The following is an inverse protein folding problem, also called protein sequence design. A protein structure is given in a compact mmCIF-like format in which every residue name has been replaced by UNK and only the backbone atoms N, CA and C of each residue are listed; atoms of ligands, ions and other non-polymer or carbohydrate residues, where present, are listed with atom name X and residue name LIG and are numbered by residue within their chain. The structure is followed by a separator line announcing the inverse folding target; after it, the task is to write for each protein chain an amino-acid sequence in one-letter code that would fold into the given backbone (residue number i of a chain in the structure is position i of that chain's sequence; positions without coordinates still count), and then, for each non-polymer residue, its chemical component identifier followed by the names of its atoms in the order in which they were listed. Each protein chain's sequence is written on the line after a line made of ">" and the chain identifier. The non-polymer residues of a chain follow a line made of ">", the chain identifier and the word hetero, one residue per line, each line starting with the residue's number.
data_IF_404332580680
#
_entry.id   IF_404332580680
#
_cell.length_a   1.000
_cell.length_b   1.000
_cell.length_c   1.000
_cell.angle_alpha   90.00
_cell.angle_beta   90.00
_cell.angle_gamma   90.00
#
_symmetry.space_group_name_H-M   'P 1'
#
loop_
_entity.id
_entity.type
_entity.pdbx_description
1 polymer ?
#
# COMPACT_ATOMS: atom_id res chain seq x y z
N UNK A 1 -25.59 -0.83 6.05
CA UNK A 1 -23.87 -1.35 5.85
C UNK A 1 -24.10 -2.65 3.95
N UNK A 2 -25.42 -2.80 4.12
CA UNK A 2 -25.69 -4.13 3.16
C UNK A 2 -25.77 -3.53 1.90
N UNK A 3 -26.63 -1.89 1.44
CA UNK A 3 -26.63 -1.80 0.78
C UNK A 3 -25.45 -1.24 0.26
N UNK A 4 -24.36 -0.76 0.69
CA UNK A 4 -23.29 0.17 0.54
C UNK A 4 -22.23 -1.17 0.13
N UNK A 5 -22.48 -2.08 0.84
CA UNK A 5 -21.39 -3.24 0.10
C UNK A 5 -21.51 -3.73 -1.10
N UNK A 6 -23.34 -3.98 -1.19
CA UNK A 6 -23.40 -4.15 -2.70
C UNK A 6 -23.56 -3.38 -3.57
N UNK A 7 -23.34 -2.24 -3.67
CA UNK A 7 -23.36 -0.74 -4.20
C UNK A 7 -21.77 -1.22 -4.72
N UNK A 8 -20.81 -1.47 -3.42
CA UNK A 8 -19.59 -1.34 -4.28
C UNK A 8 -18.94 -2.82 -4.84
N UNK A 9 -19.63 -3.34 -4.28
CA UNK A 9 -19.41 -4.84 -5.16
C UNK A 9 -20.01 -4.84 -6.24
N UNK A 10 -20.83 -4.34 -7.03
CA UNK A 10 -21.76 -4.34 -8.23
C UNK A 10 -21.17 -3.32 -9.05
N UNK A 11 -20.92 -2.18 -8.32
CA UNK A 11 -19.65 -1.35 -9.28
C UNK A 11 -18.32 -1.71 -9.55
N UNK A 12 -17.56 -2.75 -8.68
CA UNK A 12 -16.20 -3.04 -8.69
C UNK A 12 -15.94 -4.06 -10.05
N UNK A 13 -17.18 -5.14 -9.73
CA UNK A 13 -17.63 -6.05 -10.82
C UNK A 13 -17.70 -5.40 -12.08
N UNK A 14 -18.50 -4.50 -12.36
CA UNK A 14 -19.09 -3.90 -13.22
C UNK A 14 -17.80 -3.13 -14.14
N UNK A 15 -16.84 -2.38 -13.47
CA UNK A 15 -15.68 -2.07 -13.58
C UNK A 15 -14.84 -3.20 -13.86
N UNK A 16 -14.44 -4.21 -13.35
CA UNK A 16 -13.45 -4.39 -13.25
C UNK A 16 -13.82 -5.87 -14.88
N UNK A 17 -15.35 -6.14 -15.54
CA UNK A 17 -15.72 -6.48 -16.38
C UNK A 17 -14.90 -5.54 -17.65
N UNK A 18 -16.02 -4.50 -17.30
CA UNK A 18 -15.41 -3.36 -18.42
C UNK A 18 -13.69 -3.41 -18.48
N UNK A 19 -13.08 -2.97 -17.71
CA UNK A 19 -11.88 -3.48 -17.90
C UNK A 19 -11.45 -4.39 -18.81
N UNK A 20 -11.40 -5.82 -18.39
CA UNK A 20 -11.48 -6.88 -19.30
C UNK A 20 -11.87 -7.32 -20.32
N UNK A 21 -13.30 -6.76 -20.81
CA UNK A 21 -13.62 -6.43 -22.23
C UNK A 21 -12.97 -5.64 -22.77
N UNK A 22 -12.94 -4.63 -22.49
CA UNK A 22 -12.23 -3.36 -23.40
C UNK A 22 -11.00 -2.82 -23.26
N UNK A 23 -10.88 -2.32 -22.15
CA UNK A 23 -9.34 -1.33 -21.78
C UNK A 23 -7.75 -2.24 -21.97
N UNK A 24 -8.63 -4.03 -21.48
CA UNK A 24 -7.20 -5.06 -21.54
C UNK A 24 -6.27 -4.35 -20.47
N UNK A 25 -6.20 -3.68 -19.87
CA UNK A 25 -5.28 -2.89 -18.73
C UNK A 25 -4.96 -4.00 -17.92
N UNK A 26 -3.61 -4.02 -17.15
CA UNK A 26 -3.40 -4.45 -15.53
C UNK A 26 -4.73 -4.57 -14.55
N UNK A 27 -5.27 -5.58 -14.36
CA UNK A 27 -6.30 -5.62 -13.20
C UNK A 27 -6.59 -4.16 -12.30
N UNK A 28 -5.84 -3.94 -11.54
CA UNK A 28 -5.38 -3.06 -10.54
C UNK A 28 -5.42 -1.76 -10.91
N UNK A 29 -4.76 -1.54 -12.00
CA UNK A 29 -4.47 -0.11 -13.05
C UNK A 29 -5.92 0.14 -13.88
N UNK A 30 -6.09 -0.93 -14.61
CA UNK A 30 -7.55 -0.97 -15.35
C UNK A 30 -9.04 -0.28 -14.47
N UNK A 31 -8.92 -0.82 -13.38
CA UNK A 31 -10.15 -0.75 -12.22
C UNK A 31 -9.96 0.74 -11.84
N UNK A 32 -9.28 1.17 -11.10
CA UNK A 32 -9.03 2.47 -10.42
C UNK A 32 -8.79 3.62 -11.64
N UNK A 33 -8.43 3.06 -13.08
CA UNK A 33 -8.61 4.29 -14.01
C UNK A 33 -9.87 4.16 -14.86
N UNK A 34 -10.91 3.11 -14.65
CA UNK A 34 -12.31 3.23 -14.82
C UNK A 34 -12.88 3.69 -13.68
N UNK A 35 -12.39 3.61 -12.42
CA UNK A 35 -13.11 4.52 -11.50
C UNK A 35 -13.25 5.64 -11.40
N UNK A 36 -11.79 6.19 -11.60
CA UNK A 36 -11.14 7.29 -11.34
C UNK A 36 -12.12 8.25 -13.08
N UNK A 37 -11.98 7.95 -14.31
CA UNK A 37 -12.81 8.23 -15.39
C UNK A 37 -14.19 8.10 -15.40
N UNK A 38 -14.90 7.25 -14.53
CA UNK A 38 -16.50 7.32 -13.75
C UNK A 38 -16.15 8.83 -13.35
N UNK A 39 -16.01 8.68 -12.26
CA UNK A 39 -16.19 9.98 -11.07
C UNK A 39 -15.87 11.11 -11.69
N UNK A 40 -14.87 11.42 -12.72
CA UNK A 40 -14.43 12.71 -13.24
C UNK A 40 -15.77 12.79 -14.43
N UNK A 41 -16.23 11.44 -15.23
CA UNK A 41 -17.45 11.66 -15.69
C UNK A 41 -18.58 12.62 -15.01
N UNK A 42 -18.72 11.69 -14.10
CA UNK A 42 -20.00 12.06 -12.90
C UNK A 42 -20.14 13.71 -12.60
N UNK A 43 -18.89 14.56 -12.04
CA UNK A 43 -18.54 15.60 -11.58
C UNK A 43 -18.97 16.70 -13.02
N UNK A 44 -17.90 16.13 -13.84
CA UNK A 44 -18.33 16.79 -15.30
C UNK A 44 -20.16 17.00 -15.78
N UNK A 45 -20.76 15.62 -15.93
CA UNK A 45 -22.16 15.79 -16.05
C UNK A 45 -23.32 16.73 -14.97
N UNK A 46 -22.73 16.74 -13.89
CA UNK A 46 -23.33 17.17 -12.76
C UNK A 46 -23.31 18.80 -12.93
N UNK A 47 -21.54 19.37 -13.16
CA UNK A 47 -21.55 20.79 -13.42
C UNK A 47 -22.29 21.14 -14.74
N UNK A 48 -22.28 20.17 -16.01
CA UNK A 48 -23.11 20.18 -17.30
C UNK A 48 -24.68 20.51 -16.90
N UNK A 49 -24.85 19.74 -15.83
CA UNK A 49 -26.25 20.23 -15.40
C UNK A 49 -27.50 19.03 -15.83
N UNK A 50 -26.79 17.59 -16.12
CA UNK A 50 -27.22 16.60 -17.02
C UNK A 50 -27.65 15.42 -15.62
N UNK A 51 -26.78 15.67 -14.67
CA UNK A 51 -26.44 14.51 -13.54
C UNK A 51 -27.03 14.99 -12.52
N UNK A 52 -28.25 16.11 -12.42
CA UNK A 52 -28.68 16.69 -10.82
C UNK A 52 -28.91 14.97 -10.02
N UNK A 53 -28.47 15.62 -8.59
CA UNK A 53 -28.65 14.61 -7.85
C UNK A 53 -27.53 13.54 -7.90
N UNK A 54 -27.11 13.10 -9.19
CA UNK A 54 -26.22 11.80 -8.75
C UNK A 54 -24.95 11.68 -8.31
N UNK A 55 -24.44 12.76 -8.36
CA UNK A 55 -22.90 13.36 -7.67
C UNK A 55 -23.27 13.14 -6.60
N UNK A 56 -24.59 14.16 -5.79
CA UNK A 56 -24.66 14.10 -4.12
C UNK A 56 -25.29 12.64 -3.46
N UNK A 57 -25.30 12.07 -4.40
CA UNK A 57 -25.95 10.27 -3.88
C UNK A 57 -24.83 9.14 -3.44
N UNK A 58 -23.78 10.09 -4.76
CA UNK A 58 -22.31 9.30 -4.66
C UNK A 58 -21.58 9.72 -3.48
N UNK A 59 -21.68 10.93 -3.17
CA UNK A 59 -21.23 11.52 -2.14
C UNK A 59 -21.90 11.13 -0.54
N UNK A 60 -23.09 10.87 -0.94
CA UNK A 60 -23.62 10.50 0.60
C UNK A 60 -23.25 9.03 0.96
N UNK A 61 -22.95 8.67 -0.42
CA UNK A 61 -22.89 6.54 0.25
C UNK A 61 -21.02 6.70 0.52
N UNK A 62 -20.09 7.75 -0.43
CA UNK A 62 -19.06 7.75 0.31
C UNK A 62 -18.36 7.92 1.97
N UNK A 63 -19.69 9.37 2.26
CA UNK A 63 -19.48 9.76 3.90
C UNK A 63 -20.00 8.42 4.41
N UNK A 64 -20.94 7.71 4.12
CA UNK A 64 -21.28 6.57 5.12
C UNK A 64 -20.37 5.21 5.61
N UNK A 65 -19.33 5.51 4.35
CA UNK A 65 -18.43 4.85 4.86
C UNK A 65 -17.42 5.04 5.36
N UNK A 66 -17.08 4.72 6.53
CA UNK A 66 -15.55 5.15 7.75
C UNK A 66 -14.50 3.78 6.45
N UNK A 67 -14.06 4.87 5.58
CA UNK A 67 -13.00 3.84 5.02
C UNK A 67 -11.99 3.95 5.55
N UNK A 68 -11.46 4.61 6.47
CA UNK A 68 -10.55 4.43 7.26
C UNK A 68 -10.61 3.05 7.78
N UNK A 69 -11.54 2.95 8.66
CA UNK A 69 -11.60 2.35 10.04
C UNK A 69 -12.13 0.48 8.90
N UNK A 70 -12.78 0.81 7.84
CA UNK A 70 -12.87 -0.26 6.84
C UNK A 70 -11.62 -0.97 6.22
N UNK A 71 -10.39 -0.13 5.93
CA UNK A 71 -9.49 -0.34 5.30
C UNK A 71 -7.94 -0.84 6.52
N UNK A 72 -7.77 -0.16 7.58
CA UNK A 72 -7.64 0.09 8.59
C UNK A 72 -7.42 -1.44 9.05
N UNK A 73 -8.67 -1.85 9.90
CA UNK A 73 -8.84 -2.77 10.21
C UNK A 73 -9.47 -3.95 9.92
N UNK A 74 -10.36 -3.54 8.90
CA UNK A 74 -10.74 -4.68 7.99
C UNK A 74 -9.35 -5.50 6.91
N UNK A 75 -9.46 -4.27 5.84
CA UNK A 75 -9.16 -4.95 4.66
C UNK A 75 -7.29 -4.96 4.49
N UNK A 76 -6.49 -4.29 5.32
CA UNK A 76 -5.17 -4.68 5.25
C UNK A 76 -4.24 -5.72 6.23
N UNK A 77 -5.48 -6.22 7.17
CA UNK A 77 -4.63 -7.28 7.53
C UNK A 77 -4.62 -8.78 6.56
N UNK A 78 -5.88 -8.40 5.49
CA UNK A 78 -6.10 -9.63 5.17
C UNK A 78 -5.06 -9.46 3.53
N UNK A 79 -4.75 -8.09 3.35
CA UNK A 79 -4.28 -8.18 1.96
C UNK A 79 -2.52 -8.31 2.30
N UNK A 80 -2.00 -7.92 3.87
CA UNK A 80 -0.86 -8.31 4.09
C UNK A 80 -0.09 -9.59 4.09
N UNK A 81 -1.36 -10.30 4.78
CA UNK A 81 -1.26 -11.94 5.12
C UNK A 81 -1.20 -12.38 3.65
N UNK A 82 -2.12 -12.14 2.93
CA UNK A 82 -2.36 -12.70 1.14
C UNK A 82 -0.65 -12.64 0.32
N UNK A 83 -0.57 -11.37 0.45
CA UNK A 83 0.96 -10.90 -0.04
C UNK A 83 1.91 -11.51 0.54
N UNK A 84 1.87 -11.62 1.81
CA UNK A 84 3.22 -12.52 2.22
C UNK A 84 2.94 -13.94 2.35
N UNK A 85 1.98 -14.59 2.14
CA UNK A 85 1.94 -16.07 1.99
C UNK A 85 2.45 -16.54 0.08
N UNK A 86 2.24 -15.51 -0.40
CA UNK A 86 3.11 -15.98 -1.73
C UNK A 86 4.60 -15.38 -1.81
N UNK A 87 4.88 -14.90 -1.03
CA UNK A 87 6.46 -14.31 -0.86
C UNK A 87 7.56 -15.70 -0.42
N UNK A 88 8.49 -16.11 -1.30
CA UNK A 88 9.55 -17.28 -0.87
C UNK A 88 10.49 -16.79 0.36
N UNK A 89 10.04 -17.80 1.27
CA UNK A 89 11.09 -17.19 2.48
C UNK A 89 12.74 -17.59 2.09
N UNK A 90 12.92 -18.18 1.32
CA UNK A 90 14.12 -18.98 1.20
C UNK A 90 14.46 -17.88 0.27
N UNK A 91 14.21 -17.42 -0.92
CA UNK A 91 14.48 -16.58 -1.83
C UNK A 91 14.23 -14.66 -0.78
N UNK A 92 13.50 -14.60 -0.40
CA UNK A 92 13.87 -13.60 1.17
C UNK A 92 15.15 -13.57 1.18
N UNK A 93 15.42 -14.55 2.36
CA UNK A 93 16.21 -14.94 3.28
C UNK A 93 18.06 -14.60 2.44
N UNK A 94 17.81 -14.72 0.88
CA UNK A 94 19.16 -14.17 0.61
C UNK A 94 19.31 -13.57 0.29
N UNK A 95 18.01 -12.41 0.17
CA UNK A 95 17.98 -10.69 0.01
C UNK A 95 17.44 -9.82 1.48
N UNK A 96 17.95 -10.87 2.47
CA UNK A 96 17.25 -10.07 3.91
C UNK A 96 18.11 -8.66 4.24
N UNK A 97 19.41 -8.24 4.38
CA UNK A 97 19.92 -7.25 4.36
C UNK A 97 19.01 -6.15 3.38
N UNK A 98 19.16 -6.68 2.45
CA UNK A 98 19.00 -5.75 0.98
C UNK A 98 17.03 -5.40 1.59
N UNK A 99 16.60 -6.07 1.92
CA UNK A 99 14.86 -6.08 1.96
C UNK A 99 14.81 -4.95 3.53
N UNK A 100 15.62 -5.52 4.01
CA UNK A 100 15.57 -5.18 5.39
C UNK A 100 15.80 -3.36 5.75
N UNK A 101 17.33 -3.21 5.17
CA UNK A 101 17.63 -1.87 4.76
C UNK A 101 16.87 -1.07 4.26
N UNK A 102 16.03 -1.45 3.27
CA UNK A 102 15.64 -0.99 2.11
C UNK A 102 13.81 -0.84 2.57
N UNK A 103 13.60 -1.46 3.32
CA UNK A 103 11.94 -1.67 3.99
C UNK A 103 11.87 -0.73 5.43
N UNK A 104 13.11 -0.51 5.94
CA UNK A 104 12.64 -0.34 7.51
C UNK A 104 13.66 1.24 7.22
N UNK A 105 14.84 1.23 6.91
CA UNK A 105 15.94 2.54 6.78
C UNK A 105 15.75 3.21 5.77
N UNK A 106 15.31 2.54 4.59
CA UNK A 106 14.09 3.39 3.17
C UNK A 106 13.03 3.80 3.48
N UNK A 107 12.21 3.57 4.58
CA UNK A 107 10.97 4.02 4.71
C UNK A 107 11.28 4.91 5.44
N UNK A 108 11.67 5.12 6.73
CA UNK A 108 12.17 5.81 7.62
C UNK A 108 12.94 7.24 7.35
N UNK A 109 14.27 7.27 6.30
CA UNK A 109 14.41 8.20 5.45
C UNK A 109 13.66 8.66 4.40
N UNK A 110 12.97 8.21 3.72
CA UNK A 110 11.62 8.83 2.95
C UNK A 110 10.76 9.50 3.84
N UNK A 111 10.58 9.04 4.63
CA UNK A 111 9.31 9.95 5.37
C UNK A 111 9.79 11.25 6.09
N UNK A 112 11.50 11.31 6.32
CA UNK A 112 12.16 12.83 6.44
C UNK A 112 12.34 13.27 5.26
N UNK A 113 12.69 12.84 4.60
CA UNK A 113 13.04 13.42 3.31
C UNK A 113 11.54 14.20 2.45
N UNK A 114 10.93 12.99 2.30
CA UNK A 114 9.66 14.10 1.79
C UNK A 114 8.54 15.27 2.61
N UNK A 115 9.16 14.66 3.90
CA UNK A 115 8.82 15.71 5.09
C UNK A 115 9.11 17.06 4.94
N UNK A 116 10.15 16.67 4.93
CA UNK A 116 11.32 18.38 4.94
C UNK A 116 11.25 18.89 3.70
N UNK A 117 11.13 17.97 2.74
CA UNK A 117 10.77 18.64 1.25
C UNK A 117 9.68 19.44 1.06
N UNK A 118 8.76 18.64 1.57
CA UNK A 118 7.31 18.89 1.25
C UNK A 118 7.10 20.82 2.47
N UNK A 119 7.74 20.57 3.50
CA UNK A 119 7.05 21.46 4.36
C UNK A 119 8.23 22.66 3.36
N UNK A 120 9.36 22.81 3.05
CA UNK A 120 10.07 23.81 2.41
C UNK A 120 9.27 24.30 1.13
N UNK A 121 8.70 23.32 0.38
CA UNK A 121 8.08 23.78 -0.78
C UNK A 121 6.58 24.08 -0.81
N UNK A 122 5.76 23.94 0.35
CA UNK A 122 4.43 24.44 0.84
C UNK A 122 4.72 25.74 1.38
N UNK A 123 5.98 25.99 2.31
CA UNK A 123 6.08 27.68 2.43
C UNK A 123 6.80 28.65 1.68
N UNK A 124 7.19 27.81 0.33
CA UNK A 124 7.77 28.55 -0.49
C UNK A 124 6.37 29.05 -1.46
N UNK A 125 5.48 28.05 -1.48
CA UNK A 125 4.24 28.23 -1.66
C UNK A 125 3.31 29.37 -1.18
N UNK A 126 3.50 29.60 0.28
CA UNK A 126 2.68 30.25 1.05
C UNK A 126 1.50 29.87 1.80
N UNK A 127 1.95 28.31 2.08
CA UNK A 127 0.93 27.56 2.78
C UNK A 127 1.51 27.24 3.76
N UNK A 128 1.39 27.58 5.09
CA UNK A 128 1.86 27.40 6.61
C UNK A 128 1.02 25.92 6.94
N UNK A 129 1.55 24.79 6.33
CA UNK A 129 1.61 23.53 7.09
C UNK A 129 2.89 23.09 7.87
N UNK A 130 2.07 22.69 9.20
CA UNK A 130 3.03 22.22 9.79
C UNK A 130 4.32 21.17 9.46
N UNK A 131 5.32 21.05 10.28
CA UNK A 131 5.97 20.18 9.95
C UNK A 131 5.88 18.92 10.19
N UNK A 132 5.11 18.54 11.06
CA UNK A 132 4.81 17.14 11.75
C UNK A 132 3.42 16.65 10.93
N UNK A 133 2.78 17.75 10.24
CA UNK A 133 1.67 17.28 9.10
C UNK A 133 2.56 17.06 8.09
N UNK A 134 3.27 17.39 7.57
CA UNK A 134 4.54 17.31 6.52
C UNK A 134 5.11 15.96 6.61
N UNK A 135 5.73 15.52 7.85
CA UNK A 135 6.17 14.28 7.94
C UNK A 135 5.22 13.02 8.46
N UNK A 136 3.89 13.01 8.78
CA UNK A 136 2.38 12.86 8.59
C UNK A 136 2.42 11.98 6.83
N UNK A 137 2.54 13.15 6.00
CA UNK A 137 2.34 12.88 4.22
C UNK A 137 3.56 11.63 4.03
N UNK A 138 4.73 12.60 4.41
CA UNK A 138 5.82 11.21 4.19
C UNK A 138 5.99 10.00 5.01
N UNK A 139 5.21 9.86 5.81
CA UNK A 139 4.92 8.13 6.57
C UNK A 139 4.17 7.99 5.43
N UNK A 140 2.79 8.63 5.03
CA UNK A 140 1.80 7.66 4.29
C UNK A 140 2.32 7.60 2.89
N UNK A 141 2.92 8.33 2.07
CA UNK A 141 3.44 8.40 1.33
C UNK A 141 4.44 7.27 1.01
N UNK A 142 4.99 6.64 1.82
CA UNK A 142 6.55 6.34 1.72
C UNK A 142 6.34 4.73 1.46
N UNK A 143 5.26 4.27 1.66
CA UNK A 143 4.75 2.41 1.62
C UNK A 143 4.72 2.41 -0.06
N UNK A 144 5.18 1.30 -0.53
CA UNK A 144 4.58 1.20 -1.80
C UNK A 144 4.16 -0.10 -1.95
N UNK A 145 3.02 -0.13 -3.58
CA UNK A 145 2.10 -1.59 -3.62
C UNK A 145 3.30 -2.10 -4.63
N UNK A 146 3.61 -3.43 -4.78
CA UNK A 146 4.20 -4.38 -5.24
C UNK A 146 3.07 -4.85 -6.64
N UNK A 147 1.92 -5.88 -6.48
CA UNK A 147 0.71 -5.56 -6.77
C UNK A 147 1.23 -5.89 -8.59
N UNK A 148 0.93 -4.46 -8.61
CA UNK A 148 0.81 -4.43 -10.39
C UNK A 148 2.41 -4.36 -11.39
N UNK A 149 3.13 -4.39 -10.23
CA UNK A 149 4.81 -4.53 -9.95
C UNK A 149 4.95 -5.43 -10.71
N UNK A 150 4.90 -6.68 -10.17
CA UNK A 150 5.25 -8.12 -10.07
C UNK A 150 4.59 -8.35 -10.64
N UNK A 151 3.20 -7.95 -11.58
CA UNK A 151 2.57 -8.50 -12.54
C UNK A 151 3.19 -8.29 -13.76
N UNK A 152 4.01 -7.46 -14.03
CA UNK A 152 4.30 -6.50 -15.25
C UNK A 152 6.04 -7.19 -15.21
N UNK A 153 6.71 -7.43 -14.34
CA UNK A 153 8.11 -8.06 -14.23
C UNK A 153 8.00 -9.25 -14.59
N UNK A 154 6.71 -9.98 -14.13
CA UNK A 154 6.43 -11.60 -14.58
C UNK A 154 6.35 -11.78 -16.29
N UNK A 155 5.31 -10.77 -16.95
CA UNK A 155 5.55 -10.79 -17.93
C UNK A 155 6.11 -10.18 -19.00
N UNK A 156 7.44 -9.74 -18.45
CA UNK A 156 8.42 -9.13 -18.77
C UNK A 156 9.20 -10.20 -19.10
N UNK A 157 8.94 -10.79 -18.47
CA UNK A 157 10.82 -12.04 -17.97
C UNK A 157 11.95 -11.62 -17.18
N UNK A 158 11.42 -10.88 -16.40
CA UNK A 158 12.27 -10.07 -15.40
C UNK A 158 13.05 -11.02 -14.60
N UNK A 159 14.36 -11.10 -14.08
CA UNK A 159 14.69 -11.97 -13.32
C UNK A 159 14.41 -11.98 -11.70
N UNK A 160 14.34 -13.33 -11.23
CA UNK A 160 13.38 -13.69 -9.96
C UNK A 160 14.32 -13.01 -8.99
N UNK A 161 15.22 -12.48 -8.52
CA UNK A 161 16.04 -11.64 -7.73
C UNK A 161 15.20 -10.24 -7.65
N UNK A 162 14.80 -9.44 -9.01
CA UNK A 162 14.26 -8.29 -8.71
C UNK A 162 12.99 -8.70 -7.77
N UNK A 163 11.90 -9.31 -8.78
CA UNK A 163 10.89 -9.65 -8.40
C UNK A 163 10.73 -9.94 -6.69
N UNK A 164 11.67 -10.49 -5.80
CA UNK A 164 11.67 -11.16 -4.52
C UNK A 164 12.12 -9.79 -3.83
N UNK A 165 13.18 -9.16 -4.20
CA UNK A 165 13.59 -7.63 -3.67
C UNK A 165 12.63 -6.82 -3.29
N UNK A 166 11.95 -6.54 -4.28
CA UNK A 166 10.51 -5.18 -5.00
C UNK A 166 9.34 -6.25 -3.70
N UNK A 167 9.27 -7.19 -3.80
CA UNK A 167 7.58 -7.93 -3.05
C UNK A 167 8.41 -7.64 -1.46
N UNK A 168 9.60 -8.32 -0.78
CA UNK A 168 10.05 -7.95 0.25
C UNK A 168 9.95 -6.77 0.62
N UNK A 169 10.78 -5.52 0.28
CA UNK A 169 10.71 -4.47 0.51
C UNK A 169 9.30 -3.56 0.62
N UNK A 170 8.55 -3.83 -0.38
CA UNK A 170 7.00 -3.20 -0.33
C UNK A 170 6.13 -4.35 0.71
N UNK A 171 6.03 -5.10 0.80
CA UNK A 171 5.35 -5.72 1.81
C UNK A 171 6.00 -5.79 3.35
N UNK A 172 7.62 -4.93 3.77
CA UNK A 172 7.65 -4.82 4.95
C UNK A 172 7.43 -2.87 5.09
N UNK A 173 7.38 -2.66 4.11
CA UNK A 173 7.67 -0.97 4.09
C UNK A 173 5.90 -0.45 4.49
N UNK A 174 5.15 -1.60 3.93
CA UNK A 174 3.65 -0.95 4.22
C UNK A 174 3.58 -1.32 5.95
N UNK A 175 4.58 -2.10 6.13
CA UNK A 175 3.63 -2.18 7.95
C UNK A 175 5.02 -1.48 8.38
N UNK A 176 6.18 -0.89 8.13
CA UNK A 176 7.21 0.36 8.74
C UNK A 176 6.33 1.41 8.85
N UNK A 177 5.83 1.91 6.97
CA UNK A 177 5.09 2.80 7.31
C UNK A 177 3.32 3.09 7.91
N UNK A 178 2.64 2.60 8.30
CA UNK A 178 1.84 2.35 9.03
C UNK A 178 2.36 2.73 10.48
N UNK A 179 3.33 1.82 11.03
CA UNK A 179 4.03 1.97 12.50
C UNK A 179 4.58 3.52 12.35
N UNK A 180 5.35 3.88 11.22
CA UNK A 180 5.84 5.62 11.39
C UNK A 180 4.34 6.65 11.33
N UNK A 181 3.40 6.38 10.63
CA UNK A 181 2.47 7.05 10.23
C UNK A 181 1.78 6.93 12.21
N UNK A 182 1.34 5.99 12.62
CA UNK A 182 0.75 5.95 13.73
C UNK A 182 1.54 6.91 14.65
N UNK A 183 2.56 6.36 14.63
CA UNK A 183 3.81 7.15 15.94
C UNK A 183 3.50 8.90 15.90
N UNK A 184 3.73 9.05 14.62
CA UNK A 184 3.42 10.39 14.10
C UNK A 184 2.13 11.07 14.20
N UNK A 185 0.90 10.21 14.27
CA UNK A 185 0.00 10.82 14.20
C UNK A 185 -0.41 11.04 15.71
N UNK A 186 0.05 10.02 16.36
CA UNK A 186 -0.09 10.18 18.29
C UNK A 186 0.69 11.24 18.38
N UNK A 187 1.79 11.62 18.29
CA UNK A 187 2.26 13.12 18.65
C UNK A 187 1.88 14.27 17.92
N UNK A 188 1.24 14.42 16.95
CA UNK A 188 -0.22 15.42 16.65
C UNK A 188 -0.87 15.57 17.09
N UNK A 189 -1.63 14.48 17.62
CA UNK A 189 -2.77 14.71 18.20
C UNK A 189 -2.23 14.92 20.00
N UNK A 190 -1.29 14.50 20.98
CA UNK A 190 -1.11 14.49 22.18
C UNK A 190 -0.32 16.30 21.80
N UNK A 191 -0.12 16.55 21.45
CA UNK A 191 0.61 17.81 20.97
C UNK A 191 2.01 18.27 22.13
N UNK A 192 2.64 16.99 22.36
CA UNK A 192 3.96 16.82 22.50
C UNK A 192 4.79 16.36 21.83
N UNK A 193 5.77 17.03 21.38
CA UNK A 193 6.78 16.15 20.62
C UNK A 193 7.86 15.19 21.68
N UNK A 194 7.54 13.93 21.57
CA UNK A 194 8.30 13.42 22.45
C UNK A 194 9.82 13.27 22.32
N UNK A 195 10.94 13.00 22.95
CA UNK A 195 12.25 12.87 22.86
C UNK A 195 12.66 11.76 21.89
N UNK A 196 13.45 12.18 20.75
CA UNK A 196 14.26 11.20 20.00
C UNK A 196 14.32 9.83 20.78
N UNK A 197 14.53 9.63 22.13
CA UNK A 197 14.71 8.20 22.56
C UNK A 197 13.44 7.72 22.90
N UNK A 198 12.58 8.59 23.27
CA UNK A 198 11.28 8.01 23.22
C UNK A 198 10.34 7.61 22.11
N UNK A 199 10.55 8.37 21.21
CA UNK A 199 9.71 8.02 19.55
C UNK A 199 10.47 6.61 19.17
N UNK A 200 12.29 6.55 19.10
CA UNK A 200 12.53 5.28 19.10
C UNK A 200 11.72 3.83 19.69
N UNK A 201 12.06 4.31 21.17
CA UNK A 201 11.25 2.87 21.87
C UNK A 201 9.81 2.67 21.56
N UNK A 202 9.11 3.41 21.57
CA UNK A 202 8.00 3.64 20.68
C UNK A 202 7.74 2.41 19.13
N UNK A 203 8.71 2.86 18.75
CA UNK A 203 9.03 2.09 17.60
C UNK A 203 9.46 0.30 17.96
N UNK A 204 10.44 0.51 18.57
CA UNK A 204 11.00 -0.47 18.72
C UNK A 204 9.95 -1.23 18.83
N UNK A 205 9.15 -1.13 19.89
CA UNK A 205 8.15 -1.74 21.05
C UNK A 205 6.82 -1.70 19.94
N UNK A 206 6.73 -1.42 19.06
CA UNK A 206 5.31 -1.50 17.84
C UNK A 206 5.88 -2.25 16.94
N UNK A 207 7.22 -1.91 16.26
CA UNK A 207 7.55 -3.02 15.15
C UNK A 207 8.21 -4.41 15.97
N UNK A 208 9.00 -4.31 16.95
CA UNK A 208 9.42 -5.71 17.48
C UNK A 208 8.30 -6.55 18.62
N UNK A 209 7.58 -5.60 18.96
CA UNK A 209 6.29 -6.08 19.57
C UNK A 209 5.19 -6.86 18.91
N UNK A 210 5.23 -6.84 16.81
CA UNK A 210 4.53 -6.75 16.09
C UNK A 210 5.36 -8.32 15.36
N UNK A 211 6.39 -8.10 14.90
CA UNK A 211 7.16 -9.25 14.60
C UNK A 211 7.17 -10.45 15.69
N UNK A 212 7.42 -10.35 17.02
CA UNK A 212 7.07 -11.45 18.04
C UNK A 212 5.73 -11.66 17.93
N UNK A 213 4.64 -11.01 18.17
CA UNK A 213 3.54 -11.63 18.05
C UNK A 213 2.72 -12.41 16.59
N UNK A 214 3.53 -11.61 15.65
CA UNK A 214 3.51 -12.80 14.26
C UNK A 214 3.99 -13.83 14.47
N UNK A 215 5.54 -13.59 14.85
CA UNK A 215 6.00 -14.97 15.07
C UNK A 215 5.23 -15.92 16.02
N UNK A 216 4.57 -15.68 17.19
CA UNK A 216 3.97 -16.24 17.95
C UNK A 216 2.75 -17.12 17.13
N UNK A 217 2.16 -16.30 16.62
CA UNK A 217 0.32 -16.75 15.68
C UNK A 217 0.61 -17.33 15.05
N UNK A 218 2.07 -17.09 14.06
CA UNK A 218 2.38 -18.11 13.26
C UNK A 218 2.92 -19.47 13.01
N UNK A 219 3.75 -19.81 14.51
CA UNK A 219 3.61 -20.67 14.96
C UNK A 219 2.38 -21.79 15.40
N UNK A 220 1.72 -21.73 15.95
CA UNK A 220 0.38 -21.39 16.58
C UNK A 220 -0.65 -22.11 15.24
N UNK A 221 -0.58 -21.24 14.23
CA UNK A 221 -1.69 -21.41 12.91
C UNK A 221 -0.68 -22.25 12.24
N UNK A 222 0.10 -22.59 11.99
CA UNK A 222 1.26 -23.64 11.23
C UNK A 222 1.19 -25.19 12.28
N UNK A 223 0.96 -24.70 13.46
CA UNK A 223 0.38 -26.19 14.06
C UNK A 223 -0.57 -26.81 13.79
N UNK A 224 -1.44 -25.78 14.11
CA UNK A 224 -3.00 -26.17 13.56
C UNK A 224 -3.32 -26.48 11.95
N UNK A 225 -2.84 -25.83 11.09
CA UNK A 225 -2.64 -26.56 9.98
C UNK A 225 -2.18 -27.83 9.28
N UNK A 226 -1.22 -28.11 10.27
CA UNK A 226 -0.44 -29.50 9.72
C UNK A 226 -1.51 -30.20 10.17
N UNK A 227 -2.55 -30.38 10.80
CA UNK A 227 -3.15 -31.22 11.40
C UNK A 227 -4.90 -31.10 10.72
N UNK A 228 -4.58 -29.83 9.93
CA UNK A 228 -6.07 -29.94 8.89
C UNK A 228 -5.81 -30.54 7.59
N UNK A 229 -7.02 -31.69 7.68
CA UNK A 229 -7.38 -32.71 6.50
C UNK A 229 -8.10 -31.66 5.38
N UNK A 230 -9.18 -30.54 5.51
CA UNK A 230 -10.30 -30.23 4.82
C UNK A 230 -9.66 -28.56 4.87
N UNK A 231 -9.87 -28.24 3.12
CA UNK A 231 -9.14 -27.09 2.50
C UNK A 231 -10.00 -26.15 3.71
N UNK A 232 -10.96 -26.23 3.60
CA UNK A 232 -12.37 -25.46 4.43
C UNK A 232 -12.23 -25.19 5.49
N UNK A 233 -11.51 -25.58 6.41
CA UNK A 233 -10.92 -25.87 7.87
C UNK A 233 -9.72 -24.79 7.77
N UNK A 234 -8.76 -24.84 6.92
CA UNK A 234 -7.47 -24.38 6.76
C UNK A 234 -8.07 -23.28 6.16
N UNK A 235 -8.78 -22.83 5.55
CA UNK A 235 -9.30 -21.44 4.70
C UNK A 235 -9.79 -20.49 6.32
N UNK A 236 -10.58 -21.56 6.96
CA UNK A 236 -11.31 -20.70 8.12
C UNK A 236 -10.30 -20.52 9.23
N UNK A 237 -9.20 -22.15 9.69
CA UNK A 237 -7.84 -21.32 10.68
C UNK A 237 -7.48 -20.36 9.84
N UNK A 238 -6.82 -20.15 8.59
CA UNK A 238 -6.04 -18.76 8.61
C UNK A 238 -7.02 -17.55 8.39
N UNK A 239 -8.08 -17.19 8.48
CA UNK A 239 -9.08 -16.46 8.40
C UNK A 239 -9.31 -15.63 9.39
N UNK A 240 -9.15 -16.91 10.75
CA UNK A 240 -9.41 -16.65 12.07
C UNK A 240 -7.93 -16.27 12.69
N UNK A 241 -6.89 -16.72 12.23
CA UNK A 241 -5.46 -15.92 12.15
C UNK A 241 -5.30 -14.82 12.12
N UNK A 242 -5.84 -14.42 10.77
CA UNK A 242 -5.50 -13.08 10.90
C UNK A 242 -6.28 -12.04 10.82
N UNK A 243 -7.54 -12.09 11.35
CA UNK A 243 -8.70 -11.29 11.55
C UNK A 243 -8.83 -11.09 13.44
N UNK A 244 -8.01 -12.61 14.01
CA UNK A 244 -8.09 -12.27 15.46
C UNK A 244 -6.61 -12.35 15.65
N UNK A 245 -5.47 -12.21 15.27
CA UNK A 245 -4.08 -12.23 15.17
C UNK A 245 -3.99 -10.49 15.35
N UNK A 246 -4.92 -10.42 14.08
CA UNK A 246 -4.78 -8.31 14.14
C UNK A 246 -5.19 -7.71 15.29
N UNK A 247 -6.80 -8.12 15.64
CA UNK A 247 -7.24 -7.76 17.06
C UNK A 247 -6.50 -8.11 17.84
N UNK A 248 -5.99 -8.98 18.30
CA UNK A 248 -4.65 -9.31 19.38
C UNK A 248 -3.93 -8.31 19.49
N UNK A 249 -2.59 -8.35 18.33
CA UNK A 249 -1.78 -7.32 18.02
C UNK A 249 -2.37 -5.72 18.73
N UNK A 250 -3.38 -5.25 17.72
CA UNK A 250 -4.33 -3.80 18.29
C UNK A 250 -4.04 -3.61 19.86
N UNK A 251 -5.32 -4.94 20.64
CA UNK A 251 -4.90 -4.77 22.18
C UNK A 251 -4.22 -4.80 23.06
N UNK A 252 -2.47 -5.38 21.96
CA UNK A 252 -1.33 -5.35 22.84
C UNK A 252 -0.54 -4.09 22.24
N UNK A 253 -1.15 -3.13 21.15
CA UNK A 253 -0.53 -1.95 21.31
C UNK A 253 1.01 -2.30 20.56
N UNK A 254 1.01 -3.67 19.37
CA UNK A 254 1.92 -3.52 18.91
C UNK A 254 1.23 -4.25 17.14
N UNK A 255 2.44 -3.37 16.52
CA UNK A 255 1.88 -3.40 14.88
C UNK A 255 1.36 -5.03 14.76
N UNK A 256 0.15 -4.41 14.61
CA UNK A 256 -0.65 -6.09 13.31
C UNK A 256 -0.76 -6.10 12.08
N UNK A 257 -0.24 -4.70 11.40
CA UNK A 257 0.49 -5.60 9.84
C UNK A 257 1.32 -6.19 9.67
N UNK A 258 2.57 -5.91 10.52
CA UNK A 258 4.02 -6.93 10.90
C UNK A 258 3.58 -8.02 11.16
N UNK A 259 2.43 -8.23 11.94
CA UNK A 259 2.42 -9.56 12.50
C UNK A 259 1.66 -10.00 11.67
N UNK A 260 0.78 -9.75 10.76
CA UNK A 260 0.11 -10.47 9.84
C UNK A 260 1.23 -10.97 8.67
N UNK A 261 1.94 -9.93 7.76
CA UNK A 261 3.19 -10.28 7.15
C UNK A 261 3.83 -11.65 7.55
N UNK A 262 4.11 -11.50 8.86
CA UNK A 262 5.18 -12.74 9.70
C UNK A 262 4.56 -14.03 9.18
N UNK A 263 2.67 -14.18 9.68
CA UNK A 263 2.31 -14.90 9.66
C UNK A 263 2.22 -15.52 8.23
N UNK A 264 1.71 -14.65 7.28
CA UNK A 264 1.82 -14.70 6.06
C UNK A 264 2.96 -15.54 5.45
N UNK A 265 4.01 -15.03 6.11
CA UNK A 265 5.17 -15.70 5.26
C UNK A 265 5.33 -17.32 6.20
N UNK A 266 5.33 -17.35 7.37
CA UNK A 266 5.20 -18.59 7.85
C UNK A 266 4.71 -19.71 7.47
N UNK A 267 3.36 -19.37 7.14
CA UNK A 267 2.26 -20.03 6.72
C UNK A 267 2.75 -20.66 5.30
N UNK A 268 2.85 -19.51 4.46
CA UNK A 268 3.26 -19.53 3.24
C UNK A 268 4.31 -20.88 2.75
N UNK A 269 5.26 -20.79 3.85
CA UNK A 269 6.67 -21.25 3.56
C UNK A 269 6.38 -22.78 4.60
N UNK A 270 5.29 -23.06 5.28
CA UNK A 270 4.89 -23.85 5.54
C UNK A 270 4.30 -25.08 4.40
N UNK A 271 3.40 -24.16 3.36
CA UNK A 271 2.69 -24.90 2.16
C UNK A 271 3.86 -25.50 1.24
N UNK A 272 4.99 -24.88 1.47
CA UNK A 272 6.67 -24.89 0.02
C UNK A 272 7.04 -26.01 0.98
N UNK A 273 7.54 -26.44 2.46
CA UNK A 273 7.85 -27.24 2.86
C UNK A 273 7.22 -28.75 3.02
N UNK A 274 6.42 -28.47 2.37
CA UNK A 274 5.61 -30.02 2.03
C UNK A 274 4.47 -30.40 3.40
N UNK A 275 4.39 -29.33 4.50
CA UNK A 275 4.40 -29.44 5.58
C UNK A 275 2.15 -29.32 5.86
N UNK A 276 1.95 -29.08 4.45
CA UNK A 276 0.40 -29.11 4.37
C UNK A 276 0.23 -30.39 3.36
N UNK A 277 -0.69 -30.93 3.24
CA UNK A 277 -1.06 -31.85 2.18
C UNK A 277 -1.47 -31.08 0.32
N UNK A 278 -0.96 -31.86 -0.17
CA UNK A 278 -1.36 -30.87 -1.73
C UNK A 278 -2.27 -30.45 -1.88
N UNK A 279 -3.15 -30.72 -1.67
CA UNK A 279 -4.76 -30.44 -2.19
C UNK A 279 -4.98 -29.17 -1.15
N UNK A 280 -4.99 -29.46 -0.09
CA UNK A 280 -5.14 -28.51 1.61
C UNK A 280 -4.31 -27.32 0.64
N UNK A 281 -2.76 -27.29 0.30
CA UNK A 281 -2.13 -26.06 -0.02
C UNK A 281 -2.76 -25.41 -1.77
N UNK A 282 -3.15 -26.25 -2.67
CA UNK A 282 -3.49 -25.29 -4.01
C UNK A 282 -5.05 -24.59 -3.44
N UNK A 283 -6.35 -25.39 -2.31
CA UNK A 283 -7.40 -24.52 -2.77
C UNK A 283 -6.80 -23.25 -1.43
N UNK A 284 -5.59 -23.20 -0.54
CA UNK A 284 -5.87 -22.34 0.59
C UNK A 284 -5.31 -21.01 -0.95
N UNK A 285 -4.19 -21.64 -1.30
CA UNK A 285 -3.40 -20.71 -2.15
C UNK A 285 -4.23 -19.59 -3.16
N UNK A 286 -5.35 -20.73 -3.66
CA UNK A 286 -6.63 -19.98 -4.85
C UNK A 286 -7.51 -19.47 -3.79
N UNK A 287 -8.33 -19.43 -2.32
CA UNK A 287 -8.83 -19.18 -1.98
C UNK A 287 -8.06 -17.43 -1.23
N UNK A 288 -6.56 -17.50 -0.68
CA UNK A 288 -6.13 -16.25 -0.44
C UNK A 288 -5.88 -15.36 -1.66
N UNK A 289 -5.27 -15.79 -2.99
CA UNK A 289 -5.19 -14.96 -4.21
C UNK A 289 -6.46 -14.31 -4.58
N UNK A 290 -7.72 -15.35 -4.66
CA UNK A 290 -9.10 -14.70 -4.80
C UNK A 290 -9.72 -13.55 -3.69
N UNK A 291 -9.24 -13.60 -2.30
CA UNK A 291 -8.91 -12.72 -1.46
C UNK A 291 -8.37 -11.55 -1.78
N UNK A 292 -7.16 -11.16 -2.21
CA UNK A 292 -6.37 -10.42 -2.14
C UNK A 292 -6.71 -10.05 -3.91
N UNK A 293 -6.97 -10.42 -4.92
CA UNK A 293 -7.81 -9.61 -6.12
C UNK A 293 -9.09 -8.91 -5.58
N UNK A 294 -9.69 -9.32 -5.01
CA UNK A 294 -11.24 -8.60 -5.04
C UNK A 294 -10.73 -8.25 -3.67
N UNK A 295 -10.67 -7.82 -3.05
CA UNK A 295 -9.95 -6.75 -1.61
C UNK A 295 -8.92 -5.91 -2.82
N UNK A 296 -7.82 -5.72 -3.25
CA UNK A 296 -7.39 -4.55 -4.23
C UNK A 296 -8.25 -3.93 -5.39
N UNK A 297 -8.95 -5.23 -6.07
CA UNK A 297 -10.70 -4.22 -7.07
C UNK A 297 -11.36 -3.59 -5.98
N UNK A 298 -11.95 -3.30 -5.06
CA UNK A 298 -13.05 -3.01 -4.28
C UNK A 298 -12.27 -2.06 -3.96
N UNK A 299 -10.65 -1.89 -3.41
CA UNK A 299 -9.50 -0.77 -3.09
C UNK A 299 -9.37 0.01 -3.81
N UNK A 300 -9.32 -0.68 -5.12
CA UNK A 300 -9.27 0.80 -6.24
C UNK A 300 -10.76 1.44 -6.51
N UNK A 301 -11.57 1.12 -6.73
CA UNK A 301 -12.96 1.67 -7.03
C UNK A 301 -13.11 2.35 -5.66
N UNK A 302 -13.05 1.68 -4.98
CA UNK A 302 -13.14 3.43 -3.17
C UNK A 302 -12.12 4.48 -3.51
N UNK A 303 -10.85 3.69 -3.75
CA UNK A 303 -10.20 4.84 -3.70
C UNK A 303 -10.85 6.07 -5.21
N UNK A 304 -10.52 5.51 -6.60
CA UNK A 304 -11.22 6.20 -7.71
C UNK A 304 -12.33 7.06 -6.98
N UNK A 305 -13.45 6.49 -6.59
CA UNK A 305 -14.68 7.36 -6.62
C UNK A 305 -14.58 8.11 -5.45
N UNK A 306 -13.38 8.16 -4.31
CA UNK A 306 -13.17 9.38 -3.17
C UNK A 306 -12.59 10.46 -4.07
N UNK A 307 -11.94 10.33 -5.36
CA UNK A 307 -11.40 11.75 -6.04
C UNK A 307 -12.45 13.23 -6.27
N UNK A 308 -14.10 11.99 -6.26
CA UNK A 308 -15.15 13.39 -6.29
C UNK A 308 -15.28 14.28 -5.06
N UNK A 309 -14.43 13.73 -3.86
CA UNK A 309 -14.72 14.34 -2.83
C UNK A 309 -13.90 15.49 -2.50
N UNK A 310 -12.74 15.21 -3.21
CA UNK A 310 -11.45 16.35 -2.76
C UNK A 310 -12.08 17.27 -3.12
N UNK A 311 -11.29 18.48 -2.25
CA UNK A 311 -11.82 20.11 -2.35
C UNK A 311 -10.15 20.29 -2.49
N UNK A 312 -9.54 21.27 -3.22
CA UNK A 312 -7.98 21.55 -2.97
C UNK A 312 -8.57 23.23 -2.36
N UNK A 313 -7.86 22.83 -0.92
CA UNK A 313 -8.03 24.24 -0.80
C UNK A 313 -7.67 25.66 -1.10
N UNK A 314 -6.89 25.40 -2.40
CA UNK A 314 -6.53 26.32 -2.83
C UNK A 314 -6.69 27.09 -4.40
N UNK A 315 -6.19 28.23 -5.07
CA UNK A 315 -6.37 28.52 -6.13
C UNK A 315 -5.89 27.42 -6.88
N UNK A 316 -6.32 27.52 -8.51
CA UNK A 316 -5.76 26.16 -9.17
C UNK A 316 -4.18 26.06 -9.52
N UNK A 317 -3.70 27.70 -9.89
CA UNK A 317 -2.80 27.50 -9.96
C UNK A 317 -1.12 26.87 -8.63
N UNK A 318 -1.85 27.08 -7.26
CA UNK A 318 -1.28 26.82 -6.83
C UNK A 318 -1.62 24.99 -6.37
N UNK A 319 -2.80 24.65 -6.36
CA UNK A 319 -3.07 23.74 -6.05
C UNK A 319 -2.15 22.58 -6.98
N UNK A 320 -2.02 22.94 -8.28
CA UNK A 320 -1.38 22.31 -9.15
C UNK A 320 0.18 22.25 -8.99
N UNK A 321 1.14 23.51 -8.95
CA UNK A 321 2.51 23.45 -8.78
C UNK A 321 2.27 22.69 -6.93
N UNK A 322 1.53 22.86 -5.94
CA UNK A 322 1.92 21.98 -4.87
C UNK A 322 2.12 20.35 -5.40
N UNK A 323 0.74 20.10 -6.11
CA UNK A 323 0.64 18.49 -6.64
C UNK A 323 2.03 18.30 -7.19
N UNK A 324 2.55 18.81 -8.32
CA UNK A 324 3.48 18.76 -9.28
C UNK A 324 4.91 18.42 -8.13
N UNK A 325 5.10 19.67 -7.36
CA UNK A 325 6.26 19.34 -5.86
C UNK A 325 6.45 18.12 -5.50
N UNK A 326 5.05 17.61 -4.75
CA UNK A 326 4.79 16.71 -4.05
C UNK A 326 4.75 15.26 -5.35
N UNK A 327 4.85 15.34 -5.96
CA UNK A 327 5.12 14.00 -6.92
C UNK A 327 6.91 13.75 -6.98
N UNK A 328 6.94 15.29 -7.31
CA UNK A 328 8.67 15.59 -7.91
C UNK A 328 9.39 14.94 -6.40
N UNK A 329 8.99 15.25 -5.03
CA UNK A 329 9.81 15.04 -4.14
C UNK A 329 9.73 13.88 -3.79
N UNK A 330 8.48 12.78 -3.65
CA UNK A 330 7.80 11.70 -3.55
C UNK A 330 9.30 10.49 -4.31
N UNK A 331 9.16 11.23 -5.99
CA UNK A 331 10.34 10.57 -6.71
C UNK A 331 11.67 10.75 -6.20
N UNK A 332 12.04 11.94 -6.16
CA UNK A 332 13.34 11.95 -5.49
C UNK A 332 13.68 11.39 -4.49
N UNK A 333 12.94 11.16 -3.45
CA UNK A 333 13.09 10.95 -2.42
C UNK A 333 13.04 9.14 -2.29
N UNK A 334 12.63 8.88 -3.53
CA UNK A 334 12.66 7.26 -3.38
C UNK A 334 13.98 6.76 -4.31
N UNK A 335 14.36 7.86 -5.05
CA UNK A 335 15.56 7.57 -5.73
C UNK A 335 16.77 7.34 -5.13
N UNK A 336 16.60 8.59 -3.68
CA UNK A 336 17.33 9.07 -2.69
C UNK A 336 17.49 7.74 -2.05
N UNK A 337 16.56 7.04 -1.68
CA UNK A 337 16.23 6.13 -0.28
C UNK A 337 16.15 4.84 -1.29
N UNK A 338 16.41 4.41 -2.34
CA UNK A 338 16.37 3.23 -2.88
C UNK A 338 17.09 3.05 -4.11
N UNK A 339 17.04 3.84 -5.08
CA UNK A 339 17.50 4.14 -6.43
C UNK A 339 18.92 3.98 -6.11
N UNK A 340 19.54 5.04 -5.57
CA UNK A 340 20.82 5.37 -5.14
C UNK A 340 21.58 4.28 -4.55
N UNK A 341 20.96 3.87 -3.58
CA UNK A 341 22.16 2.62 -2.39
C UNK A 341 21.93 1.41 -3.65
N UNK A 342 21.25 1.05 -4.26
CA UNK A 342 21.06 0.03 -5.31
C UNK A 342 21.56 0.11 -6.13
N UNK A 343 21.97 1.30 -6.56
CA UNK A 343 23.02 1.77 -7.98
C UNK A 343 24.58 1.35 -7.13
N UNK A 344 24.61 2.04 -6.04
CA UNK A 344 25.84 1.62 -5.29
C UNK A 344 25.87 0.84 -4.75
N UNK A 345 25.61 -0.25 -4.82
CA UNK A 345 25.68 -1.19 -3.59
C UNK A 345 25.66 -2.30 -5.30
N UNK A 346 25.40 -2.30 -6.34
CA UNK A 346 25.23 -3.16 -7.60
C UNK A 346 26.14 -4.17 -7.65
N UNK A 347 27.35 -4.45 -7.32
CA UNK A 347 28.37 -5.23 -6.84
C UNK A 347 28.40 -6.33 -6.26
N UNK A 348 27.22 -5.56 -4.70
CA UNK A 348 27.21 -6.40 -3.60
C UNK A 348 25.99 -6.90 -3.13
N UNK A 349 24.90 -6.37 -4.38
CA UNK A 349 23.21 -6.45 -4.34
C UNK A 349 22.97 -8.01 -5.12
N UNK A 350 24.03 -8.28 -6.05
CA UNK A 350 23.37 -9.41 -7.25
C UNK A 350 22.49 -8.83 -7.81
N UNK A 351 21.95 -7.60 -7.65
CA UNK A 351 20.47 -7.43 -8.84
C UNK A 351 21.25 -6.56 -10.30
N UNK A 352 20.24 -6.89 -11.24
CA UNK A 352 20.63 -6.69 -12.98
C UNK A 352 20.56 -5.44 -12.94
N UNK A 353 21.61 -4.70 -13.90
CA UNK A 353 22.61 -3.17 -14.19
C UNK A 353 20.88 -2.73 -14.37
N UNK A 354 20.73 -1.32 -13.62
CA UNK A 354 19.50 -0.55 -14.07
C UNK A 354 18.47 -0.85 -13.02
N UNK A 355 18.75 -2.02 -11.69
CA UNK A 355 18.07 -2.27 -11.22
C UNK A 355 17.41 -0.95 -9.83
N UNK A 356 18.52 -0.36 -10.22
CA UNK A 356 17.95 0.81 -9.03
C UNK A 356 16.82 1.81 -9.30
N UNK A 357 17.18 2.33 -10.98
CA UNK A 357 15.98 3.07 -11.93
C UNK A 357 14.64 1.87 -11.87
N UNK A 358 14.62 0.78 -12.03
CA UNK A 358 13.48 0.13 -12.03
C UNK A 358 12.77 -0.13 -10.51
N UNK A 359 13.47 -0.36 -9.54
CA UNK A 359 13.03 -0.14 -7.85
C UNK A 359 12.65 0.90 -7.46
N UNK A 360 13.31 2.18 -8.62
CA UNK A 360 12.41 3.46 -8.08
C UNK A 360 11.24 3.75 -8.72
N UNK A 361 11.09 3.92 -10.29
CA UNK A 361 10.16 3.61 -11.12
C UNK A 361 8.90 2.71 -10.54
N UNK A 362 9.67 1.79 -10.52
CA UNK A 362 8.81 0.86 -9.72
C UNK A 362 7.81 0.68 -8.05
N UNK A 363 8.31 1.44 -7.35
CA UNK A 363 7.76 2.26 -5.93
C UNK A 363 6.58 2.88 -6.62
N UNK A 364 5.38 2.05 -6.98
CA UNK A 364 3.64 2.76 -7.29
C UNK A 364 3.47 2.78 -5.79
N UNK A 365 2.56 3.73 -6.03
CA UNK A 365 1.88 4.28 -4.15
C UNK A 365 0.09 3.75 -4.85
N UNK A 366 0.07 3.07 -3.40
CA UNK A 366 -1.23 2.15 -3.76
C UNK A 366 -2.49 2.97 -3.06
N UNK A 367 -3.14 1.69 -2.86
CA UNK A 367 -4.70 2.38 -1.86
C UNK A 367 -4.43 2.72 -0.21
N UNK A 368 -3.16 1.79 0.36
CA UNK A 368 -2.06 2.37 1.52
C UNK A 368 -1.95 4.07 1.97
N UNK A 369 -1.46 4.63 0.92
CA UNK A 369 -1.59 6.23 1.34
C UNK A 369 -2.40 6.42 1.67
N UNK A 370 -3.76 6.14 0.54
CA UNK A 370 -4.80 7.03 0.64
C UNK A 370 -5.55 6.61 1.81
N UNK A 371 -5.49 5.36 1.86
CA UNK A 371 -6.27 4.67 3.46
C UNK A 371 -5.80 5.47 4.78
N UNK A 372 -4.60 5.85 5.01
CA UNK A 372 -3.65 6.57 5.68
C UNK A 372 -3.78 8.01 5.81
N UNK A 373 -4.21 8.33 5.02
CA UNK A 373 -4.37 10.29 4.59
C UNK A 373 -5.77 10.45 4.62
N UNK A 374 -6.69 9.64 4.99
CA UNK A 374 -8.25 9.46 5.22
C UNK A 374 -8.46 9.48 6.78
N UNK A 375 -7.43 8.36 7.42
CA UNK A 375 -7.11 8.56 8.95
C UNK A 375 -6.69 9.61 9.41
N UNK A 376 -6.31 10.62 8.38
CA UNK A 376 -5.94 11.70 9.18
C UNK A 376 -7.10 12.26 10.29
N UNK A 377 -6.76 13.09 11.36
CA UNK A 377 -7.82 13.68 12.41
C UNK A 377 -8.19 15.37 11.20
N UNK A 378 -9.77 15.71 11.61
CA UNK A 378 -9.65 16.93 10.88
C UNK A 378 -8.99 18.21 11.64
N UNK A 379 -8.80 18.71 10.74
CA UNK A 379 -7.72 19.63 11.23
C UNK A 379 -7.42 20.71 9.66
N UNK A 380 -6.59 21.80 9.54
CA UNK A 380 -6.63 22.95 8.50
C UNK A 380 -5.68 22.19 7.44
N UNK A 381 -5.40 21.61 7.49
CA UNK A 381 -4.30 20.90 6.71
C UNK A 381 -4.86 19.56 5.84
N UNK A 382 -5.60 18.79 6.91
CA UNK A 382 -6.15 17.61 6.27
C UNK A 382 -6.51 17.74 4.56
N UNK A 383 -7.24 18.38 4.46
CA UNK A 383 -7.57 18.21 3.34
C UNK A 383 -6.42 18.82 1.98
N UNK A 384 -5.58 19.56 2.61
CA UNK A 384 -3.93 19.82 1.46
C UNK A 384 -3.39 18.51 1.28
N UNK A 385 -3.38 17.78 2.72
CA UNK A 385 -2.47 16.30 3.10
C UNK A 385 -3.69 15.45 1.74
N UNK A 386 -4.75 14.99 1.78
CA UNK A 386 -5.56 14.22 1.02
C UNK A 386 -5.62 14.62 -0.39
N UNK A 387 -5.30 15.71 -0.80
CA UNK A 387 -5.75 16.32 -2.07
C UNK A 387 -3.81 16.09 -2.90
N UNK A 388 -2.88 15.83 -1.98
CA UNK A 388 -1.57 15.70 -2.36
C UNK A 388 -1.17 14.75 -2.42
N UNK A 389 -2.02 13.64 -1.31
CA UNK A 389 -1.67 11.83 -1.58
C UNK A 389 -2.36 11.80 -2.81
N UNK A 390 -3.69 12.19 -2.95
CA UNK A 390 -4.65 11.83 -4.69
C UNK A 390 -4.13 11.74 -6.00
N UNK A 391 -3.18 13.38 -5.57
CA UNK A 391 -2.49 13.58 -6.46
C UNK A 391 -0.77 12.49 -7.10
N UNK A 392 -0.48 12.40 -5.74
CA UNK A 392 1.03 11.57 -6.07
C UNK A 392 0.36 9.85 -6.39
N UNK A 393 -1.01 9.55 -5.96
CA UNK A 393 -0.96 8.05 -6.05
C UNK A 393 -1.39 7.74 -7.49
N UNK A 394 -2.42 9.29 -7.81
CA UNK A 394 -3.00 8.96 -9.76
C UNK A 394 -1.70 9.10 -10.00
N UNK A 395 -0.62 10.02 -10.14
CA UNK A 395 0.24 9.83 -11.06
C UNK A 395 1.10 8.46 -11.25
N UNK A 396 0.69 8.06 -10.16
CA UNK A 396 1.89 6.45 -8.98
C UNK A 396 1.33 5.62 -10.85
N UNK A 397 -0.65 5.79 -10.20
CA UNK A 397 -0.73 4.26 -10.78
C UNK A 397 -1.01 4.70 -12.71
N UNK A 398 -1.49 6.22 -13.03
CA UNK A 398 -1.74 6.26 -14.51
C UNK A 398 -0.27 6.34 -15.34
N UNK A 399 1.17 7.45 -14.27
CA UNK A 399 2.02 7.39 -15.01
C UNK A 399 2.73 6.55 -15.04
N UNK A 400 3.51 5.85 -14.12
CA UNK A 400 4.43 5.13 -13.33
C UNK A 400 3.48 3.92 -13.97
N UNK A 401 2.59 3.53 -13.52
CA UNK A 401 2.13 1.41 -13.82
C UNK A 401 2.12 1.57 -15.16
N UNK A 402 1.51 2.27 -16.11
CA UNK A 402 1.02 2.42 -17.49
C UNK A 402 2.61 2.93 -18.14
N UNK A 403 3.53 3.39 -17.85
CA UNK A 403 4.67 3.31 -18.01
C UNK A 403 6.18 2.42 -17.50
N UNK A 404 5.49 1.43 -16.36
CA UNK A 404 6.53 0.53 -16.04
C UNK A 404 6.90 -0.68 -16.88
N UNK A 405 5.69 -1.65 -17.75
CA UNK A 405 6.17 -2.57 -18.56
C UNK A 405 6.95 -2.10 -19.72
N UNK A 406 6.68 -0.94 -20.44
CA UNK A 406 7.62 -0.67 -21.68
C UNK A 406 9.41 -0.59 -20.66
N UNK A 407 9.34 0.27 -19.65
CA UNK A 407 10.36 0.83 -18.93
C UNK A 407 11.22 -0.59 -18.90
N UNK A 408 10.35 -1.84 -17.99
CA UNK A 408 11.38 -3.26 -18.01
C UNK A 408 12.00 -3.68 -19.18
N UNK A 409 10.97 -3.75 -20.36
CA UNK A 409 11.27 -4.44 -21.54
C UNK A 409 12.41 -3.86 -22.23
N UNK A 410 12.40 -2.48 -21.68
CA UNK A 410 13.68 -1.38 -22.89
C UNK A 410 15.08 -1.83 -22.00
N UNK A 411 15.12 -1.96 -20.83
CA UNK A 411 15.90 -2.40 -19.60
C UNK A 411 16.71 -3.68 -19.81
N UNK A 412 15.66 -4.76 -20.37
CA UNK A 412 15.93 -6.02 -20.23
C UNK A 412 16.39 -6.52 -21.56
N UNK A 413 16.16 -5.63 -22.74
CA UNK A 413 16.97 -5.83 -23.95
C UNK A 413 18.48 -5.37 -23.80
N UNK A 414 18.66 -4.19 -22.75
CA UNK A 414 20.19 -3.67 -22.64
C UNK A 414 20.93 -4.24 -22.08
N UNK A 415 20.87 -5.36 -20.91
CA UNK A 415 21.36 -5.76 -20.84
C UNK A 415 21.70 -7.72 -20.59
#
# INVERSE_FOLDING_TARGET
>A
MLDIAASVLVLTALLAWVNQRWLKLPATIGVMATSLLLSLALVLLDAAGVAVGLHAREQALIRSIDFSQLLMQGMLSLLLFAGALHVDLASLRAYRWQVGVLAFFGTALSTVLVGLALWAALGALGLAVPLLACLLFGALISPTDPIAVIGMLKSAGAPRNLEVVIAGESLFNDGVGVVLFTLLLDMAVAGDAPTVSRAALLLAQEAGGGLLCGWVLGHVACRLLRTADAHAVAALLTLATVIGGYTLADRLHVSGPLAMVVVGLMVGQLGRDGGLREEVRHHLGVFWELVDDVLNAVLFVLVGMEVITIRFPFGGGVALAAGLAAIAIALAARWVTVGLPVTLARRASRLPAGAGGLLTWGGLRGGLSIALALALPPGPWRETLIALTYAVVAFSILVQGLSFGRLVRARLRDA
#
